data_IF_190651240962
#
_entry.id   IF_190651240962
#
_cell.length_a   1.000
_cell.length_b   1.000
_cell.length_c   1.000
_cell.angle_alpha   90.00
_cell.angle_beta   90.00
_cell.angle_gamma   90.00
#
_symmetry.space_group_name_H-M   'P 1'
#
loop_
_entity.id
_entity.type
_entity.pdbx_description
1 polymer ?
2 non-polymer ?
3 non-polymer ?
4 water ?
#
# COMPACT_ATOMS: atom_id res chain seq x y z
N UNK A 12 6.12 24.32 -6.57
CA UNK A 12 6.11 23.43 -7.77
C UNK A 12 5.35 22.06 -7.53
N UNK A 13 5.85 21.21 -6.60
CA UNK A 13 5.05 20.02 -6.36
C UNK A 13 3.76 20.31 -5.58
N UNK A 14 2.85 19.34 -5.63
CA UNK A 14 1.58 19.28 -4.92
C UNK A 14 1.95 18.62 -3.59
N UNK A 15 1.37 19.06 -2.48
CA UNK A 15 1.64 18.30 -1.27
C UNK A 15 0.31 18.01 -0.59
N UNK A 16 0.14 16.77 -0.13
CA UNK A 16 -1.05 16.41 0.61
C UNK A 16 -0.57 16.29 2.04
N UNK A 17 -1.16 17.09 2.92
CA UNK A 17 -0.82 17.00 4.34
C UNK A 17 -1.63 15.92 5.01
N UNK A 18 -0.95 15.09 5.76
CA UNK A 18 -1.60 14.08 6.52
C UNK A 18 -1.84 14.68 7.90
N UNK A 19 -3.11 14.94 8.20
CA UNK A 19 -3.50 15.72 9.36
C UNK A 19 -3.60 14.88 10.60
N UNK A 20 -2.52 14.24 10.94
CA UNK A 20 -2.39 13.57 12.19
C UNK A 20 -1.61 14.56 13.05
N UNK A 21 -1.22 14.15 14.23
CA UNK A 21 -0.60 15.03 15.21
C UNK A 21 0.75 14.45 15.61
N UNK A 22 1.85 15.02 15.12
CA UNK A 22 1.98 16.16 14.21
C UNK A 22 1.77 15.73 12.75
N UNK A 23 1.35 16.67 11.91
CA UNK A 23 1.08 16.42 10.51
C UNK A 23 2.35 16.21 9.72
N UNK A 24 2.27 15.50 8.60
CA UNK A 24 3.42 15.30 7.74
C UNK A 24 3.02 15.42 6.28
N UNK A 25 3.97 15.86 5.44
CA UNK A 25 3.59 16.02 4.03
C UNK A 25 3.90 14.79 3.16
N UNK A 26 3.02 14.55 2.20
CA UNK A 26 3.23 13.63 1.09
C UNK A 26 3.46 14.58 -0.14
N UNK A 27 4.69 14.69 -0.57
CA UNK A 27 5.02 15.54 -1.70
C UNK A 27 4.94 14.81 -3.05
N UNK A 28 4.12 15.31 -3.97
CA UNK A 28 3.98 14.68 -5.30
C UNK A 28 4.56 15.57 -6.39
N UNK A 29 5.58 15.13 -7.09
CA UNK A 29 6.15 15.97 -8.15
C UNK A 29 7.16 15.19 -8.97
N UNK A 30 7.94 15.93 -9.77
CA UNK A 30 8.92 15.28 -10.63
C UNK A 30 10.30 15.79 -10.26
N UNK A 31 11.22 14.84 -10.01
CA UNK A 31 12.59 15.10 -9.57
C UNK A 31 12.58 15.73 -8.19
N UNK A 32 12.64 14.87 -7.15
CA UNK A 32 12.49 15.31 -5.74
C UNK A 32 13.74 15.22 -4.87
N UNK A 33 14.86 14.95 -5.48
CA UNK A 33 16.07 14.82 -4.76
C UNK A 33 16.47 16.10 -4.09
N UNK A 34 16.27 17.23 -4.76
CA UNK A 34 16.48 18.57 -4.12
C UNK A 34 15.69 18.72 -2.83
N UNK A 35 14.39 18.38 -2.86
CA UNK A 35 13.54 18.45 -1.68
C UNK A 35 14.00 17.48 -0.59
N UNK A 36 14.55 16.33 -1.00
CA UNK A 36 15.07 15.38 -0.03
C UNK A 36 16.30 16.03 0.65
N UNK A 37 17.23 16.57 -0.16
CA UNK A 37 18.45 17.27 0.36
C UNK A 37 18.13 18.35 1.39
N UNK A 38 17.30 19.31 1.04
CA UNK A 38 16.88 20.38 1.98
C UNK A 38 16.16 19.86 3.19
N UNK A 39 15.59 18.68 3.06
CA UNK A 39 14.86 18.14 4.17
C UNK A 39 15.80 17.50 5.18
N UNK A 40 16.81 16.82 4.69
CA UNK A 40 17.72 16.11 5.58
C UNK A 40 19.10 16.77 5.69
N UNK A 41 19.25 17.95 5.11
CA UNK A 41 20.52 18.70 5.04
C UNK A 41 21.24 18.80 6.40
N UNK A 42 20.45 18.98 7.45
CA UNK A 42 20.94 19.22 8.80
C UNK A 42 21.09 17.99 9.72
N UNK A 43 20.82 16.80 9.21
CA UNK A 43 21.01 15.58 10.01
C UNK A 43 22.47 15.20 10.05
N UNK A 44 22.96 14.63 11.14
CA UNK A 44 24.39 14.23 11.19
C UNK A 44 24.67 12.95 10.43
N UNK A 45 23.69 12.06 10.46
CA UNK A 45 23.80 10.77 9.82
C UNK A 45 22.45 10.38 9.12
N UNK A 46 22.53 9.70 7.97
CA UNK A 46 21.35 9.23 7.26
C UNK A 46 21.71 7.86 6.67
N UNK A 47 20.80 6.91 6.83
CA UNK A 47 20.98 5.60 6.23
C UNK A 47 19.85 5.42 5.20
N UNK A 48 20.20 5.16 3.93
CA UNK A 48 19.23 4.95 2.83
C UNK A 48 19.04 3.43 2.68
N UNK A 49 17.88 2.90 3.06
CA UNK A 49 17.62 1.46 2.96
C UNK A 49 16.92 1.25 1.59
N UNK A 50 17.52 0.41 0.73
CA UNK A 50 16.99 0.26 -0.63
C UNK A 50 16.99 -1.17 -1.15
N UNK A 51 16.08 -1.40 -2.08
CA UNK A 51 15.99 -2.69 -2.77
C UNK A 51 17.10 -2.75 -3.85
N UNK A 52 17.50 -3.96 -4.31
CA UNK A 52 18.70 -4.03 -5.20
C UNK A 52 18.67 -3.26 -6.54
N UNK A 53 17.58 -3.29 -7.28
CA UNK A 53 17.62 -2.56 -8.55
C UNK A 53 17.69 -1.07 -8.32
N UNK A 54 17.70 -0.60 -7.10
CA UNK A 54 17.75 0.84 -6.92
C UNK A 54 19.06 1.33 -6.33
N UNK A 55 20.10 0.52 -6.44
CA UNK A 55 21.43 0.88 -5.93
C UNK A 55 21.90 2.21 -6.44
N UNK A 56 21.67 2.51 -7.73
CA UNK A 56 22.18 3.75 -8.34
C UNK A 56 21.47 5.02 -7.85
N UNK A 57 20.14 4.97 -7.73
CA UNK A 57 19.42 6.13 -7.22
C UNK A 57 19.83 6.35 -5.73
N UNK A 58 20.02 5.26 -5.00
CA UNK A 58 20.43 5.28 -3.60
C UNK A 58 21.82 5.90 -3.44
N UNK A 59 22.74 5.54 -4.35
CA UNK A 59 24.10 6.05 -4.31
C UNK A 59 24.06 7.54 -4.64
N UNK A 60 23.21 7.94 -5.59
CA UNK A 60 23.11 9.36 -5.86
C UNK A 60 22.54 10.11 -4.66
N UNK A 61 21.52 9.52 -3.99
CA UNK A 61 20.99 10.24 -2.82
C UNK A 61 22.14 10.39 -1.79
N UNK A 62 22.86 9.30 -1.56
CA UNK A 62 23.93 9.25 -0.57
C UNK A 62 24.97 10.36 -0.83
N UNK A 63 25.39 10.51 -2.10
CA UNK A 63 26.38 11.51 -2.48
C UNK A 63 25.83 12.91 -2.30
N UNK A 64 24.60 13.17 -2.72
CA UNK A 64 24.05 14.52 -2.54
C UNK A 64 24.02 14.86 -1.06
N UNK A 65 23.73 13.86 -0.23
CA UNK A 65 23.70 14.05 1.24
C UNK A 65 25.09 14.32 1.83
N UNK A 66 26.04 13.46 1.49
CA UNK A 66 27.42 13.61 1.91
C UNK A 66 27.95 15.01 1.48
N UNK A 67 27.41 15.55 0.37
CA UNK A 67 27.78 16.86 -0.13
C UNK A 67 27.37 17.95 0.85
N UNK A 68 26.26 17.75 1.54
CA UNK A 68 25.81 18.73 2.54
C UNK A 68 26.48 18.46 3.88
N UNK A 69 27.40 17.51 3.97
CA UNK A 69 28.05 17.21 5.24
C UNK A 69 27.45 16.09 6.10
N UNK A 70 26.49 15.34 5.55
CA UNK A 70 25.86 14.25 6.30
C UNK A 70 26.76 13.03 6.24
N UNK A 71 26.89 12.30 7.33
CA UNK A 71 27.63 11.05 7.28
C UNK A 71 26.55 10.09 6.69
N UNK A 72 26.59 9.90 5.37
CA UNK A 72 25.52 9.18 4.63
C UNK A 72 25.91 7.77 4.19
N UNK A 73 25.01 6.80 4.46
CA UNK A 73 25.22 5.41 4.15
C UNK A 73 24.02 4.81 3.38
N UNK A 74 24.24 3.74 2.63
CA UNK A 74 23.13 3.06 1.93
C UNK A 74 23.19 1.65 2.38
N UNK A 75 22.02 1.07 2.54
CA UNK A 75 21.91 -0.24 3.08
C UNK A 75 21.02 -1.01 2.10
N UNK A 76 21.59 -2.04 1.49
CA UNK A 76 20.87 -2.80 0.47
C UNK A 76 20.19 -3.99 1.13
N UNK A 77 18.90 -4.14 0.86
CA UNK A 77 18.14 -5.24 1.41
C UNK A 77 17.60 -6.11 0.26
N UNK A 78 17.19 -7.35 0.55
CA UNK A 78 16.69 -8.21 -0.53
C UNK A 78 15.45 -7.58 -1.21
N UNK A 79 15.16 -8.02 -2.43
CA UNK A 79 14.02 -7.43 -3.13
C UNK A 79 12.72 -8.02 -2.51
N UNK A 80 11.75 -7.28 -2.78
CA UNK A 80 10.38 -7.74 -2.50
C UNK A 80 10.02 -8.24 -1.12
N UNK A 81 9.28 -9.49 -1.10
CA UNK A 81 8.85 -9.95 0.24
C UNK A 81 10.04 -10.45 1.07
N UNK A 82 11.11 -10.85 0.40
CA UNK A 82 12.30 -11.38 1.09
C UNK A 82 12.86 -10.26 1.98
N UNK A 83 12.61 -9.01 1.56
CA UNK A 83 13.13 -7.87 2.30
C UNK A 83 12.51 -7.53 3.65
N UNK A 84 11.35 -8.10 3.96
CA UNK A 84 10.59 -7.85 5.22
C UNK A 84 10.78 -8.95 6.25
N UNK A 85 11.62 -9.92 5.95
CA UNK A 85 11.78 -10.99 6.88
C UNK A 85 12.56 -10.54 8.14
N UNK A 86 12.28 -11.16 9.30
CA UNK A 86 12.90 -10.82 10.57
C UNK A 86 14.45 -10.77 10.47
N UNK A 87 15.08 -11.81 9.88
CA UNK A 87 16.57 -11.68 9.75
C UNK A 87 17.02 -10.41 9.04
N UNK A 88 16.23 -9.88 8.12
CA UNK A 88 16.62 -8.68 7.41
C UNK A 88 16.56 -7.50 8.37
N UNK A 89 15.52 -7.43 9.20
CA UNK A 89 15.44 -6.27 10.10
C UNK A 89 16.60 -6.34 11.14
N UNK A 90 16.96 -7.57 11.50
CA UNK A 90 18.10 -7.91 12.41
C UNK A 90 19.35 -7.33 11.81
N UNK A 91 19.55 -7.57 10.52
CA UNK A 91 20.68 -7.02 9.78
C UNK A 91 20.64 -5.49 9.80
N UNK A 92 19.49 -4.90 9.50
CA UNK A 92 19.38 -3.44 9.50
C UNK A 92 19.75 -2.82 10.86
N UNK A 93 19.22 -3.39 11.95
CA UNK A 93 19.59 -2.96 13.29
C UNK A 93 21.12 -3.00 13.55
N UNK A 94 21.75 -4.17 13.30
CA UNK A 94 23.19 -4.28 13.40
C UNK A 94 23.90 -3.19 12.59
N UNK A 95 23.44 -2.90 11.38
CA UNK A 95 24.07 -1.85 10.59
C UNK A 95 23.91 -0.43 11.17
N UNK A 96 22.67 -0.10 11.61
CA UNK A 96 22.39 1.20 12.21
C UNK A 96 23.37 1.36 13.43
N UNK A 97 23.52 0.31 14.21
CA UNK A 97 24.47 0.28 15.34
C UNK A 97 25.92 0.56 14.91
N UNK A 98 26.42 -0.25 14.00
CA UNK A 98 27.79 -0.12 13.45
C UNK A 98 28.02 1.30 12.95
N UNK A 99 27.09 1.84 12.14
CA UNK A 99 27.12 3.24 11.65
C UNK A 99 26.97 4.28 12.78
N UNK A 100 26.30 3.92 13.87
CA UNK A 100 26.09 4.84 15.01
C UNK A 100 24.94 5.81 14.77
N UNK A 101 23.86 5.30 14.13
CA UNK A 101 22.69 6.09 13.87
C UNK A 101 22.10 6.47 15.23
N UNK A 102 21.88 7.76 15.47
CA UNK A 102 21.38 8.17 16.78
C UNK A 102 19.93 8.62 16.79
N UNK A 103 19.49 9.11 17.95
CA UNK A 103 18.07 9.51 18.04
C UNK A 103 17.69 10.68 17.17
N UNK A 104 18.63 11.56 16.83
CA UNK A 104 18.31 12.68 15.94
C UNK A 104 18.60 12.39 14.48
N UNK A 105 19.08 11.20 14.20
CA UNK A 105 19.43 10.90 12.83
C UNK A 105 18.21 10.45 11.99
N UNK A 106 18.41 9.97 10.77
CA UNK A 106 17.25 9.61 9.93
C UNK A 106 17.56 8.45 8.96
N UNK A 107 16.49 7.75 8.56
CA UNK A 107 16.52 6.70 7.54
C UNK A 107 15.72 7.20 6.36
N UNK A 108 16.05 6.70 5.18
CA UNK A 108 15.29 7.01 3.97
C UNK A 108 14.97 5.65 3.40
N UNK A 109 13.72 5.37 3.09
CA UNK A 109 13.40 4.12 2.38
C UNK A 109 13.31 4.38 0.87
N UNK A 110 13.80 3.45 0.05
CA UNK A 110 13.75 3.63 -1.40
C UNK A 110 13.37 2.29 -2.03
N UNK A 111 12.16 2.24 -2.60
CA UNK A 111 11.66 0.97 -3.11
C UNK A 111 10.14 0.84 -3.00
N UNK A 112 9.65 -0.39 -3.21
CA UNK A 112 8.24 -0.72 -3.15
C UNK A 112 7.81 -0.85 -1.71
N UNK A 113 6.57 -1.33 -1.55
CA UNK A 113 5.93 -1.42 -0.25
C UNK A 113 6.66 -2.20 0.81
N UNK A 114 7.36 -3.26 0.37
CA UNK A 114 8.12 -4.11 1.30
C UNK A 114 9.30 -3.34 1.94
N UNK A 115 9.95 -2.48 1.16
CA UNK A 115 11.06 -1.66 1.62
C UNK A 115 10.58 -0.59 2.60
N UNK A 116 9.48 0.11 2.27
CA UNK A 116 9.00 1.15 3.11
C UNK A 116 8.54 0.46 4.42
N UNK A 117 7.87 -0.72 4.35
CA UNK A 117 7.47 -1.44 5.57
C UNK A 117 8.65 -1.84 6.44
N UNK A 118 9.68 -2.49 5.88
CA UNK A 118 10.77 -2.99 6.74
C UNK A 118 11.67 -1.84 7.26
N UNK A 119 11.97 -0.87 6.41
CA UNK A 119 12.76 0.29 6.78
C UNK A 119 11.97 1.06 7.85
N UNK A 120 10.65 1.18 7.65
CA UNK A 120 9.75 1.81 8.63
C UNK A 120 9.72 1.09 9.96
N UNK A 121 9.72 -0.23 9.94
CA UNK A 121 9.69 -1.00 11.21
C UNK A 121 11.03 -0.83 11.93
N UNK A 122 12.12 -0.85 11.16
CA UNK A 122 13.45 -0.63 11.70
C UNK A 122 13.54 0.79 12.32
N UNK A 123 13.03 1.82 11.63
CA UNK A 123 13.06 3.21 12.17
C UNK A 123 12.19 3.33 13.45
N UNK A 124 11.09 2.58 13.44
CA UNK A 124 10.16 2.53 14.57
C UNK A 124 10.80 1.96 15.81
N UNK A 125 11.72 1.00 15.65
CA UNK A 125 12.24 0.26 16.80
C UNK A 125 13.71 0.61 17.18
N UNK A 126 14.45 1.23 16.27
CA UNK A 126 15.82 1.61 16.55
C UNK A 126 15.80 2.76 17.59
N UNK A 127 16.33 2.48 18.78
CA UNK A 127 16.38 3.45 19.89
C UNK A 127 14.97 3.88 20.23
N UNK A 128 14.01 3.00 19.94
CA UNK A 128 12.58 3.27 20.19
C UNK A 128 11.99 4.33 19.23
N UNK A 129 12.68 4.62 18.13
CA UNK A 129 12.06 5.52 17.11
C UNK A 129 12.98 6.61 16.65
N UNK A 130 13.28 6.60 15.36
CA UNK A 130 14.03 7.64 14.69
C UNK A 130 13.26 8.04 13.41
N UNK A 131 13.54 9.24 12.90
CA UNK A 131 12.82 9.79 11.76
C UNK A 131 13.07 8.99 10.50
N UNK A 132 12.04 8.84 9.67
CA UNK A 132 12.23 8.20 8.37
C UNK A 132 11.52 8.97 7.28
N UNK A 133 12.17 9.08 6.12
CA UNK A 133 11.53 9.64 4.93
C UNK A 133 11.28 8.48 3.95
N UNK A 134 10.07 8.39 3.39
CA UNK A 134 9.81 7.31 2.43
C UNK A 134 9.85 7.87 1.01
N UNK A 135 10.59 7.17 0.15
CA UNK A 135 10.62 7.42 -1.29
C UNK A 135 10.04 6.14 -1.94
N UNK A 136 8.71 6.06 -2.01
CA UNK A 136 8.16 4.84 -2.68
C UNK A 136 8.39 4.92 -4.19
N UNK A 137 8.81 3.81 -4.77
CA UNK A 137 9.13 3.73 -6.19
C UNK A 137 8.11 2.87 -7.02
N UNK A 138 7.05 2.34 -6.38
CA UNK A 138 5.97 1.62 -7.09
C UNK A 138 4.66 2.42 -6.86
N UNK A 139 3.67 2.22 -7.71
CA UNK A 139 2.40 2.91 -7.58
C UNK A 139 1.70 2.49 -6.29
N UNK A 140 1.68 1.19 -5.99
CA UNK A 140 1.07 0.69 -4.77
C UNK A 140 1.77 1.36 -3.55
N UNK A 141 3.11 1.47 -3.60
CA UNK A 141 3.85 2.08 -2.51
C UNK A 141 3.47 3.54 -2.35
N UNK A 142 3.32 4.26 -3.46
CA UNK A 142 2.96 5.67 -3.47
C UNK A 142 1.54 5.98 -3.00
N UNK A 143 0.55 5.22 -3.42
CA UNK A 143 -0.81 5.54 -3.03
C UNK A 143 -1.04 4.97 -1.68
N UNK A 144 -0.47 3.80 -1.41
CA UNK A 144 -0.81 3.15 -0.17
C UNK A 144 0.16 2.82 0.93
N UNK A 145 1.20 2.05 0.61
CA UNK A 145 2.07 1.46 1.64
C UNK A 145 2.86 2.51 2.38
N UNK A 146 3.30 3.58 1.68
CA UNK A 146 4.09 4.67 2.27
C UNK A 146 3.32 5.72 3.06
N UNK A 147 2.00 5.72 2.95
CA UNK A 147 1.20 6.70 3.64
C UNK A 147 0.44 6.09 4.82
N UNK A 148 0.45 6.74 5.97
CA UNK A 148 -0.38 6.22 7.04
C UNK A 148 0.36 5.60 8.20
N UNK A 149 1.65 5.39 8.05
CA UNK A 149 2.44 4.95 9.20
C UNK A 149 2.43 3.50 9.66
N UNK A 150 1.79 2.61 8.89
CA UNK A 150 1.77 1.19 9.23
C UNK A 150 3.05 0.61 8.74
N UNK A 151 3.73 -0.11 9.62
CA UNK A 151 4.97 -0.75 9.22
C UNK A 151 4.81 -2.17 9.69
N UNK A 152 5.65 -3.03 9.16
CA UNK A 152 5.56 -4.45 9.50
C UNK A 152 6.64 -5.30 8.90
N UNK A 153 6.74 -6.51 9.43
CA UNK A 153 7.69 -7.47 8.98
C UNK A 153 7.01 -8.82 8.89
N UNK A 154 7.70 -9.76 8.28
CA UNK A 154 7.26 -11.17 8.12
C UNK A 154 8.05 -12.01 9.12
N UNK A 155 7.37 -12.86 9.88
CA UNK A 155 8.08 -13.63 10.90
C UNK A 155 7.60 -15.07 10.74
N UNK A 156 8.09 -15.95 11.62
CA UNK A 156 7.59 -17.31 11.62
C UNK A 156 6.08 -17.31 11.97
N UNK A 157 5.56 -16.38 12.80
CA UNK A 157 4.10 -16.32 13.04
C UNK A 157 3.21 -16.11 11.81
N UNK A 158 3.77 -15.58 10.71
CA UNK A 158 2.95 -15.26 9.54
C UNK A 158 3.32 -13.88 8.99
N UNK A 159 2.63 -13.41 7.97
CA UNK A 159 2.92 -12.10 7.44
C UNK A 159 1.90 -11.14 7.94
N UNK A 160 2.18 -9.80 7.90
CA UNK A 160 1.10 -8.88 8.36
C UNK A 160 0.72 -9.03 9.86
N UNK A 161 1.53 -9.58 10.70
CA UNK A 161 1.09 -9.71 12.06
C UNK A 161 1.88 -8.82 13.02
N UNK A 162 3.17 -8.80 12.83
CA UNK A 162 4.07 -8.04 13.65
C UNK A 162 4.41 -6.74 12.97
N UNK A 163 4.27 -5.63 13.73
CA UNK A 163 4.61 -4.34 13.18
C UNK A 163 4.50 -3.19 14.19
N UNK A 164 4.52 -1.96 13.66
CA UNK A 164 4.38 -0.81 14.51
C UNK A 164 3.84 0.34 13.68
N UNK A 165 3.02 1.20 14.31
CA UNK A 165 2.61 2.45 13.76
C UNK A 165 3.76 3.48 13.97
N UNK A 166 4.24 4.10 12.91
CA UNK A 166 5.35 5.00 13.04
C UNK A 166 5.25 5.93 11.83
N UNK A 167 4.83 7.16 12.09
CA UNK A 167 4.63 8.15 11.05
C UNK A 167 5.97 8.62 10.50
N UNK A 168 6.03 8.81 9.19
CA UNK A 168 7.25 9.22 8.53
C UNK A 168 7.40 10.71 8.75
N UNK A 169 8.62 11.25 8.61
CA UNK A 169 8.81 12.70 8.63
C UNK A 169 8.15 13.32 7.35
N UNK A 170 8.22 12.57 6.26
CA UNK A 170 7.69 12.99 4.96
C UNK A 170 7.68 11.78 4.01
N UNK A 171 6.89 11.90 2.93
CA UNK A 171 6.84 10.91 1.86
C UNK A 171 7.00 11.72 0.58
N UNK A 172 7.97 11.33 -0.24
CA UNK A 172 8.25 11.99 -1.52
C UNK A 172 7.84 11.04 -2.58
N UNK A 173 6.79 11.40 -3.32
CA UNK A 173 6.21 10.60 -4.39
C UNK A 173 6.79 11.21 -5.70
N UNK A 174 7.85 10.60 -6.21
CA UNK A 174 8.53 11.13 -7.38
C UNK A 174 8.07 10.38 -8.62
N UNK A 175 7.22 11.07 -9.35
CA UNK A 175 6.67 10.63 -10.64
C UNK A 175 7.74 10.25 -11.66
N UNK A 176 8.90 10.91 -11.71
CA UNK A 176 9.97 10.43 -12.60
C UNK A 176 10.18 8.91 -12.46
N UNK A 177 10.10 8.41 -11.23
CA UNK A 177 10.36 7.03 -10.97
C UNK A 177 9.33 6.10 -11.53
N UNK A 178 8.15 6.61 -11.79
CA UNK A 178 7.14 5.79 -12.41
C UNK A 178 7.48 5.45 -13.85
N UNK A 179 8.32 6.27 -14.49
CA UNK A 179 8.66 6.04 -15.92
C UNK A 179 9.39 4.72 -16.14
N UNK A 180 9.95 4.09 -15.11
CA UNK A 180 10.60 2.82 -15.41
C UNK A 180 9.83 1.65 -14.78
N UNK A 181 8.65 1.94 -14.21
CA UNK A 181 7.84 0.86 -13.56
C UNK A 181 7.21 -0.07 -14.63
N UNK A 182 7.39 -1.39 -14.54
CA UNK A 182 6.71 -2.27 -15.53
C UNK A 182 5.18 -2.13 -15.48
N UNK A 183 4.57 -2.30 -16.67
CA UNK A 183 3.16 -2.21 -16.85
C UNK A 183 2.41 -3.08 -15.85
N UNK A 184 2.88 -4.30 -15.61
CA UNK A 184 2.18 -5.20 -14.69
C UNK A 184 2.12 -4.69 -13.22
N UNK A 185 3.17 -3.96 -12.78
CA UNK A 185 3.17 -3.30 -11.44
C UNK A 185 2.26 -2.09 -11.44
N UNK A 186 2.23 -1.34 -12.55
CA UNK A 186 1.30 -0.22 -12.65
C UNK A 186 -0.17 -0.70 -12.49
N UNK A 187 -0.47 -1.79 -13.18
CA UNK A 187 -1.84 -2.33 -13.11
C UNK A 187 -2.19 -2.81 -11.66
N UNK A 188 -1.28 -3.50 -11.00
CA UNK A 188 -1.57 -3.99 -9.66
C UNK A 188 -1.63 -2.85 -8.63
N UNK A 189 -0.97 -1.72 -8.90
CA UNK A 189 -1.11 -0.55 -8.02
C UNK A 189 -2.43 0.15 -8.23
N UNK A 190 -2.96 0.04 -9.45
CA UNK A 190 -4.26 0.67 -9.72
C UNK A 190 -5.41 0.01 -8.93
N UNK A 191 -5.28 -1.24 -8.50
CA UNK A 191 -6.37 -1.83 -7.70
C UNK A 191 -6.65 -1.01 -6.39
N UNK A 192 -5.61 -0.51 -5.70
CA UNK A 192 -5.82 0.30 -4.46
C UNK A 192 -6.39 1.64 -4.83
N UNK A 193 -6.11 2.16 -6.02
CA UNK A 193 -6.61 3.46 -6.46
C UNK A 193 -8.09 3.29 -6.66
N UNK A 194 -8.46 2.17 -7.28
CA UNK A 194 -9.88 1.88 -7.59
C UNK A 194 -10.63 1.67 -6.29
N UNK A 195 -9.98 0.95 -5.38
CA UNK A 195 -10.61 0.75 -4.03
C UNK A 195 -10.91 2.13 -3.38
N UNK A 196 -9.94 3.04 -3.43
CA UNK A 196 -10.11 4.39 -2.85
C UNK A 196 -11.30 5.13 -3.52
N UNK A 197 -11.42 4.92 -4.82
CA UNK A 197 -12.55 5.48 -5.56
C UNK A 197 -13.92 4.97 -5.10
N UNK A 198 -14.02 3.69 -4.87
CA UNK A 198 -15.32 3.13 -4.43
C UNK A 198 -15.70 3.50 -3.00
N UNK A 199 -14.70 3.63 -2.12
CA UNK A 199 -14.99 3.86 -0.73
C UNK A 199 -15.31 5.34 -0.46
N UNK A 200 -14.49 6.24 -1.01
CA UNK A 200 -14.66 7.66 -0.72
C UNK A 200 -14.55 8.74 -1.80
N UNK A 201 -14.00 8.46 -2.96
CA UNK A 201 -13.83 9.51 -3.99
C UNK A 201 -14.26 9.02 -5.37
N UNK A 202 -15.58 9.04 -5.66
CA UNK A 202 -15.96 8.51 -6.97
C UNK A 202 -15.40 9.29 -8.19
N UNK A 203 -14.79 10.46 -7.99
CA UNK A 203 -14.22 11.14 -9.17
C UNK A 203 -13.05 10.31 -9.71
N UNK A 204 -12.38 9.55 -8.81
CA UNK A 204 -11.31 8.66 -9.23
C UNK A 204 -11.85 7.67 -10.30
N UNK A 205 -13.04 7.14 -10.03
CA UNK A 205 -13.65 6.15 -10.96
C UNK A 205 -14.03 6.80 -12.29
N UNK A 206 -14.62 7.98 -12.24
CA UNK A 206 -15.00 8.75 -13.44
C UNK A 206 -13.74 9.03 -14.27
N UNK A 207 -12.66 9.46 -13.64
CA UNK A 207 -11.42 9.72 -14.39
C UNK A 207 -10.85 8.49 -15.09
N UNK A 208 -10.93 7.34 -14.40
CA UNK A 208 -10.37 6.14 -14.98
C UNK A 208 -11.28 5.71 -16.15
N UNK A 209 -12.60 5.83 -15.97
CA UNK A 209 -13.55 5.39 -17.00
C UNK A 209 -13.47 6.18 -18.31
N UNK A 210 -13.32 7.50 -18.21
CA UNK A 210 -13.08 8.38 -19.38
C UNK A 210 -12.21 7.54 -20.32
N UNK A 211 -11.01 7.11 -19.88
CA UNK A 211 -10.12 6.25 -20.70
C UNK A 211 -9.29 5.49 -19.70
N UNK A 212 -9.44 4.14 -19.70
CA UNK A 212 -8.75 3.28 -18.71
C UNK A 212 -7.29 3.24 -19.05
N UNK A 213 -6.97 3.22 -20.34
CA UNK A 213 -5.56 3.11 -20.71
C UNK A 213 -4.78 4.41 -20.46
N UNK A 214 -5.43 5.57 -20.54
CA UNK A 214 -4.75 6.83 -20.21
C UNK A 214 -4.41 6.87 -18.70
N UNK A 215 -5.23 6.19 -17.88
CA UNK A 215 -5.00 6.13 -16.43
C UNK A 215 -3.69 5.46 -16.10
N UNK A 216 -3.24 4.54 -16.96
CA UNK A 216 -2.00 3.80 -16.73
C UNK A 216 -0.71 4.44 -17.26
N UNK A 217 -0.88 5.58 -17.91
CA UNK A 217 0.24 6.24 -18.59
C UNK A 217 1.02 7.18 -17.66
N UNK A 218 2.20 6.77 -17.23
CA UNK A 218 2.99 7.64 -16.35
C UNK A 218 3.31 9.05 -16.94
N UNK A 219 3.10 9.25 -18.23
CA UNK A 219 3.32 10.56 -18.82
C UNK A 219 2.09 11.41 -19.03
N UNK A 220 0.97 10.77 -18.92
CA UNK A 220 -0.26 11.45 -19.07
C UNK A 220 -0.40 12.35 -17.90
N UNK A 221 -1.51 13.07 -17.99
CA UNK A 221 -2.02 13.98 -16.98
C UNK A 221 -3.05 13.35 -16.00
N UNK A 222 -3.58 12.18 -16.32
CA UNK A 222 -4.56 11.46 -15.49
C UNK A 222 -3.89 10.79 -14.27
N UNK A 223 -2.86 9.99 -14.51
CA UNK A 223 -2.22 9.26 -13.43
C UNK A 223 -1.77 10.20 -12.28
N UNK A 224 -1.09 11.32 -12.61
CA UNK A 224 -0.73 12.19 -11.47
C UNK A 224 -1.94 12.65 -10.66
N UNK A 225 -3.07 12.86 -11.31
CA UNK A 225 -4.28 13.29 -10.57
C UNK A 225 -4.90 12.14 -9.71
N UNK A 226 -4.86 10.93 -10.26
CA UNK A 226 -5.38 9.75 -9.60
C UNK A 226 -4.49 9.51 -8.35
N UNK A 227 -3.19 9.74 -8.48
CA UNK A 227 -2.28 9.54 -7.34
C UNK A 227 -2.59 10.52 -6.22
N UNK A 228 -2.73 11.78 -6.58
CA UNK A 228 -3.10 12.83 -5.64
C UNK A 228 -4.40 12.50 -4.92
N UNK A 229 -5.42 12.15 -5.69
CA UNK A 229 -6.70 11.81 -5.12
C UNK A 229 -6.70 10.53 -4.20
N UNK A 230 -6.01 9.47 -4.61
CA UNK A 230 -5.96 8.25 -3.82
C UNK A 230 -5.19 8.51 -2.49
N UNK A 231 -4.04 9.21 -2.60
CA UNK A 231 -3.28 9.63 -1.40
C UNK A 231 -4.20 10.46 -0.50
N UNK A 232 -4.98 11.39 -1.06
CA UNK A 232 -5.87 12.22 -0.24
C UNK A 232 -6.88 11.38 0.50
N UNK A 233 -7.41 10.35 -0.17
CA UNK A 233 -8.48 9.53 0.48
C UNK A 233 -7.80 8.86 1.69
N UNK A 234 -6.64 8.25 1.47
CA UNK A 234 -5.92 7.57 2.57
C UNK A 234 -5.55 8.55 3.71
N UNK A 235 -4.99 9.69 3.34
CA UNK A 235 -4.65 10.76 4.30
C UNK A 235 -5.86 11.16 5.12
N UNK A 236 -7.00 11.36 4.46
CA UNK A 236 -8.19 11.73 5.20
C UNK A 236 -8.71 10.62 6.10
N UNK A 237 -8.66 9.37 5.68
CA UNK A 237 -9.10 8.26 6.53
C UNK A 237 -8.24 8.13 7.80
N UNK A 238 -6.96 8.23 7.60
CA UNK A 238 -6.01 8.05 8.63
C UNK A 238 -6.09 9.16 9.68
N UNK A 239 -6.17 10.40 9.24
CA UNK A 239 -6.38 11.55 10.12
C UNK A 239 -7.70 11.39 10.91
N UNK A 240 -8.78 10.97 10.26
CA UNK A 240 -10.04 10.79 10.96
C UNK A 240 -10.10 9.51 11.81
N UNK A 245 -11.48 3.48 17.62
CA UNK A 245 -10.61 3.91 16.52
C UNK A 245 -10.74 2.96 15.31
N UNK A 246 -11.95 2.87 14.70
CA UNK A 246 -12.14 1.89 13.63
C UNK A 246 -12.58 2.32 12.21
N UNK A 247 -12.63 3.61 11.89
CA UNK A 247 -12.94 4.04 10.54
C UNK A 247 -11.91 3.50 9.52
N UNK A 248 -10.69 3.30 9.99
CA UNK A 248 -9.59 2.83 9.20
C UNK A 248 -9.82 1.46 8.52
N UNK A 249 -10.69 0.65 9.11
CA UNK A 249 -11.06 -0.61 8.55
C UNK A 249 -11.63 -0.49 7.12
N UNK A 250 -12.13 0.68 6.71
CA UNK A 250 -12.72 0.82 5.34
C UNK A 250 -11.64 0.58 4.27
N UNK A 251 -10.37 0.77 4.67
CA UNK A 251 -9.21 0.59 3.75
C UNK A 251 -8.96 -0.89 3.44
N UNK A 252 -9.62 -1.76 4.20
CA UNK A 252 -9.60 -3.19 3.94
C UNK A 252 -10.56 -3.68 2.90
N UNK A 253 -11.28 -2.75 2.29
CA UNK A 253 -12.25 -3.10 1.26
C UNK A 253 -11.58 -3.96 0.17
N UNK A 254 -12.14 -5.14 -0.05
CA UNK A 254 -11.60 -6.12 -1.04
C UNK A 254 -10.50 -7.02 -0.53
N UNK A 255 -10.02 -6.72 0.69
CA UNK A 255 -8.92 -7.43 1.30
C UNK A 255 -9.29 -8.64 2.08
N UNK A 256 -10.55 -8.83 2.49
CA UNK A 256 -10.87 -10.06 3.19
C UNK A 256 -10.60 -11.31 2.31
N UNK A 257 -11.19 -11.34 1.12
CA UNK A 257 -10.94 -12.44 0.20
C UNK A 257 -9.56 -12.25 -0.44
N UNK A 258 -9.17 -11.00 -0.71
CA UNK A 258 -7.89 -10.72 -1.35
C UNK A 258 -6.73 -11.32 -0.56
N UNK A 259 -6.68 -11.10 0.77
CA UNK A 259 -5.55 -11.65 1.56
C UNK A 259 -5.58 -13.20 1.55
N UNK A 260 -6.78 -13.75 1.52
CA UNK A 260 -6.93 -15.22 1.52
C UNK A 260 -6.38 -15.85 0.24
N UNK A 261 -6.69 -15.23 -0.90
CA UNK A 261 -6.15 -15.62 -2.24
C UNK A 261 -4.63 -15.53 -2.27
N UNK A 262 -4.07 -14.44 -1.79
CA UNK A 262 -2.62 -14.29 -1.73
C UNK A 262 -2.01 -15.47 -0.97
N UNK A 263 -2.50 -15.72 0.24
CA UNK A 263 -2.06 -16.79 1.07
C UNK A 263 -2.16 -18.10 0.28
N UNK A 264 -3.35 -18.40 -0.27
CA UNK A 264 -3.56 -19.64 -0.98
C UNK A 264 -2.55 -19.92 -2.10
N UNK A 265 -2.08 -18.84 -2.72
CA UNK A 265 -1.15 -18.91 -3.79
C UNK A 265 0.26 -18.72 -3.25
N UNK A 266 0.40 -18.78 -1.90
CA UNK A 266 1.70 -18.61 -1.24
C UNK A 266 2.41 -17.33 -1.64
N UNK A 267 1.63 -16.25 -1.75
CA UNK A 267 2.14 -14.91 -2.07
C UNK A 267 2.76 -14.86 -3.46
N UNK A 268 2.39 -15.81 -4.32
CA UNK A 268 2.93 -15.75 -5.67
C UNK A 268 2.09 -14.85 -6.63
N UNK A 269 0.91 -14.37 -6.17
CA UNK A 269 0.08 -13.42 -6.96
C UNK A 269 0.44 -12.01 -6.51
N UNK A 270 0.31 -11.04 -7.39
CA UNK A 270 0.52 -9.65 -7.01
C UNK A 270 -0.65 -9.28 -6.05
N UNK A 271 -0.30 -8.51 -5.03
CA UNK A 271 -1.25 -8.03 -4.07
C UNK A 271 -2.47 -7.37 -4.75
N UNK A 272 -2.19 -6.56 -5.76
CA UNK A 272 -3.23 -5.80 -6.45
C UNK A 272 -4.18 -6.69 -7.20
N UNK A 273 -3.65 -7.75 -7.80
CA UNK A 273 -4.53 -8.70 -8.51
C UNK A 273 -5.48 -9.40 -7.53
N UNK A 274 -4.98 -9.80 -6.36
CA UNK A 274 -5.84 -10.47 -5.35
C UNK A 274 -6.94 -9.51 -4.82
N UNK A 275 -6.52 -8.30 -4.48
CA UNK A 275 -7.49 -7.25 -4.06
C UNK A 275 -8.57 -7.04 -5.11
N UNK A 276 -8.17 -7.00 -6.38
CA UNK A 276 -9.12 -6.84 -7.47
C UNK A 276 -10.21 -7.90 -7.39
N UNK A 277 -9.80 -9.18 -7.26
CA UNK A 277 -10.81 -10.23 -7.10
C UNK A 277 -11.62 -10.02 -5.79
N UNK A 278 -10.94 -9.59 -4.73
CA UNK A 278 -11.67 -9.34 -3.47
C UNK A 278 -12.71 -8.24 -3.58
N UNK A 279 -12.43 -7.23 -4.41
CA UNK A 279 -13.35 -6.15 -4.61
C UNK A 279 -14.60 -6.63 -5.31
N UNK A 280 -14.36 -7.46 -6.33
CA UNK A 280 -15.43 -7.97 -7.11
C UNK A 280 -16.29 -8.84 -6.18
N UNK A 281 -15.65 -9.64 -5.34
CA UNK A 281 -16.38 -10.48 -4.40
C UNK A 281 -17.19 -9.63 -3.39
N UNK A 282 -16.53 -8.62 -2.80
CA UNK A 282 -17.22 -7.71 -1.88
C UNK A 282 -18.43 -7.04 -2.50
N UNK A 283 -18.32 -6.66 -3.78
CA UNK A 283 -19.45 -6.05 -4.46
C UNK A 283 -20.64 -7.03 -4.62
N UNK A 284 -20.35 -8.28 -4.96
CA UNK A 284 -21.38 -9.31 -5.18
C UNK A 284 -21.98 -9.71 -3.84
N UNK A 285 -21.16 -9.76 -2.82
CA UNK A 285 -21.70 -9.99 -1.47
C UNK A 285 -22.75 -8.88 -1.07
N UNK A 286 -22.37 -7.60 -1.29
CA UNK A 286 -23.23 -6.47 -0.96
C UNK A 286 -24.50 -6.48 -1.84
N UNK A 287 -24.33 -6.86 -3.11
CA UNK A 287 -25.42 -6.85 -4.06
C UNK A 287 -26.47 -7.90 -3.62
N UNK A 288 -26.00 -9.11 -3.31
CA UNK A 288 -26.87 -10.16 -2.86
C UNK A 288 -27.51 -9.88 -1.50
N UNK A 289 -26.82 -9.14 -0.62
CA UNK A 289 -27.37 -8.79 0.67
C UNK A 289 -28.43 -7.69 0.52
N UNK A 290 -28.64 -7.20 -0.70
CA UNK A 290 -29.62 -6.09 -0.93
C UNK A 290 -29.07 -4.73 -0.59
N UNK A 291 -27.78 -4.67 -0.24
CA UNK A 291 -27.19 -3.38 0.20
C UNK A 291 -26.63 -2.49 -0.90
N UNK A 292 -26.16 -3.06 -2.00
CA UNK A 292 -25.55 -2.28 -3.06
C UNK A 292 -26.33 -2.45 -4.32
N UNK A 293 -26.66 -1.34 -5.01
CA UNK A 293 -27.36 -1.37 -6.29
C UNK A 293 -26.60 -2.17 -7.35
N UNK A 294 -27.33 -2.81 -8.25
CA UNK A 294 -26.75 -3.61 -9.34
C UNK A 294 -25.72 -2.83 -10.17
N UNK A 295 -26.02 -1.56 -10.46
CA UNK A 295 -25.12 -0.75 -11.31
C UNK A 295 -23.73 -0.50 -10.65
N UNK A 296 -23.74 -0.06 -9.40
CA UNK A 296 -22.47 0.21 -8.70
C UNK A 296 -21.77 -1.12 -8.51
N UNK A 297 -22.53 -2.18 -8.21
CA UNK A 297 -21.92 -3.49 -8.03
C UNK A 297 -21.20 -3.92 -9.31
N UNK A 298 -21.90 -3.81 -10.45
CA UNK A 298 -21.31 -4.25 -11.73
C UNK A 298 -20.10 -3.40 -12.12
N UNK A 299 -20.14 -2.13 -11.71
CA UNK A 299 -19.04 -1.21 -12.01
C UNK A 299 -17.64 -1.70 -11.47
N UNK A 300 -17.63 -2.50 -10.40
CA UNK A 300 -16.35 -3.04 -9.90
C UNK A 300 -15.72 -3.89 -11.00
N UNK A 301 -16.43 -4.87 -11.50
CA UNK A 301 -15.85 -5.72 -12.55
C UNK A 301 -15.52 -4.97 -13.84
N UNK A 302 -16.39 -4.06 -14.29
CA UNK A 302 -16.08 -3.37 -15.53
C UNK A 302 -14.80 -2.47 -15.40
N UNK A 303 -14.72 -1.65 -14.35
CA UNK A 303 -13.48 -0.84 -14.20
C UNK A 303 -12.21 -1.70 -14.03
N UNK A 304 -12.22 -2.66 -13.11
CA UNK A 304 -11.04 -3.54 -12.90
C UNK A 304 -10.62 -4.33 -14.14
N UNK A 305 -11.59 -4.96 -14.79
CA UNK A 305 -11.24 -5.75 -15.99
C UNK A 305 -10.68 -4.83 -17.10
N UNK A 306 -11.24 -3.63 -17.25
CA UNK A 306 -10.76 -2.65 -18.28
C UNK A 306 -9.32 -2.19 -18.05
N UNK A 307 -8.84 -2.24 -16.79
CA UNK A 307 -7.46 -1.90 -16.51
C UNK A 307 -6.52 -3.09 -16.72
N UNK A 308 -7.06 -4.30 -16.87
CA UNK A 308 -6.27 -5.47 -17.08
C UNK A 308 -6.14 -6.32 -15.82
N UNK A 309 -6.92 -5.99 -14.77
CA UNK A 309 -6.87 -6.76 -13.51
C UNK A 309 -7.81 -7.97 -13.53
N UNK A 310 -7.44 -9.04 -12.82
CA UNK A 310 -8.33 -10.21 -12.74
C UNK A 310 -9.62 -9.89 -11.98
N UNK A 311 -10.70 -10.53 -12.41
CA UNK A 311 -11.99 -10.37 -11.78
C UNK A 311 -12.61 -11.69 -11.37
N UNK A 312 -11.86 -12.75 -11.49
CA UNK A 312 -12.42 -14.08 -11.16
C UNK A 312 -11.30 -14.87 -10.56
N UNK A 313 -11.64 -16.02 -9.97
CA UNK A 313 -10.61 -16.88 -9.35
C UNK A 313 -11.05 -18.36 -9.47
N UNK A 314 -10.22 -19.30 -8.99
CA UNK A 314 -10.54 -20.74 -9.09
C UNK A 314 -11.90 -21.06 -8.50
N UNK A 315 -12.86 -21.56 -9.32
CA UNK A 315 -14.21 -21.88 -8.88
C UNK A 315 -14.34 -22.91 -7.73
N UNK A 316 -13.34 -23.78 -7.54
CA UNK A 316 -13.37 -24.81 -6.48
C UNK A 316 -12.57 -24.41 -5.24
N UNK A 317 -12.13 -23.14 -5.14
CA UNK A 317 -11.27 -22.75 -4.00
C UNK A 317 -11.96 -22.26 -2.71
N UNK A 318 -13.27 -22.11 -2.71
CA UNK A 318 -13.90 -21.51 -1.55
C UNK A 318 -13.58 -22.21 -0.21
N UNK A 319 -13.75 -23.55 -0.14
CA UNK A 319 -13.41 -24.17 1.16
C UNK A 319 -12.02 -23.78 1.69
N UNK A 320 -10.98 -23.80 0.85
CA UNK A 320 -9.62 -23.47 1.32
C UNK A 320 -9.53 -21.97 1.67
N UNK A 321 -10.20 -21.13 0.88
CA UNK A 321 -10.27 -19.70 1.18
C UNK A 321 -10.98 -19.44 2.53
N UNK A 322 -12.13 -20.07 2.77
CA UNK A 322 -12.85 -19.97 4.05
C UNK A 322 -11.94 -20.36 5.22
N UNK A 323 -11.20 -21.46 5.09
CA UNK A 323 -10.36 -21.90 6.20
C UNK A 323 -9.27 -20.83 6.45
N UNK A 324 -8.69 -20.30 5.38
CA UNK A 324 -7.71 -19.24 5.50
C UNK A 324 -8.29 -18.03 6.20
N UNK A 325 -9.46 -17.56 5.74
CA UNK A 325 -10.08 -16.36 6.33
C UNK A 325 -10.46 -16.59 7.80
N UNK A 326 -10.72 -17.86 8.10
CA UNK A 326 -11.01 -18.31 9.45
C UNK A 326 -9.89 -17.95 10.42
N UNK A 327 -8.67 -18.03 9.98
CA UNK A 327 -7.57 -17.75 10.85
C UNK A 327 -7.04 -16.36 10.81
N UNK A 328 -7.66 -15.46 10.07
CA UNK A 328 -7.18 -14.10 9.99
C UNK A 328 -7.40 -13.40 11.30
N UNK A 329 -6.54 -12.43 11.56
CA UNK A 329 -6.53 -11.68 12.80
C UNK A 329 -7.81 -10.98 13.19
N UNK A 330 -8.56 -10.54 12.19
CA UNK A 330 -9.87 -9.87 12.37
C UNK A 330 -11.02 -10.83 12.76
N UNK A 331 -10.83 -12.12 12.48
CA UNK A 331 -11.81 -13.13 12.78
C UNK A 331 -11.81 -13.48 14.28
N UNK A 332 -12.93 -13.22 14.95
CA UNK A 332 -13.08 -13.51 16.37
C UNK A 332 -14.10 -14.60 16.56
N UNK A 333 -13.68 -15.64 17.28
CA UNK A 333 -14.51 -16.81 17.54
C UNK A 333 -15.12 -17.43 16.25
N UNK A 334 -14.32 -17.47 15.21
CA UNK A 334 -14.74 -18.02 13.94
C UNK A 334 -15.64 -17.10 13.13
N UNK A 335 -15.94 -15.88 13.62
CA UNK A 335 -16.78 -14.88 12.91
C UNK A 335 -16.02 -13.97 11.88
N UNK A 336 -16.30 -14.17 10.59
CA UNK A 336 -15.73 -13.39 9.49
C UNK A 336 -16.36 -12.02 9.47
N UNK A 337 -15.59 -11.02 9.06
CA UNK A 337 -16.02 -9.64 8.97
C UNK A 337 -15.65 -9.17 7.56
N UNK A 338 -16.52 -8.42 6.90
CA UNK A 338 -16.23 -7.90 5.57
C UNK A 338 -16.60 -6.42 5.51
N UNK A 339 -15.87 -5.66 4.69
CA UNK A 339 -16.18 -4.31 4.37
C UNK A 339 -17.04 -4.41 3.13
N UNK A 340 -18.22 -3.78 3.15
CA UNK A 340 -19.14 -3.79 2.02
C UNK A 340 -19.69 -2.36 1.81
N UNK A 341 -20.26 -2.07 0.65
CA UNK A 341 -20.80 -0.76 0.37
C UNK A 341 -22.31 -0.75 0.48
N UNK A 342 -22.88 0.35 1.02
CA UNK A 342 -24.31 0.55 1.05
C UNK A 342 -24.68 1.53 -0.05
N UNK A 343 -23.71 1.81 -0.93
CA UNK A 343 -23.85 2.69 -2.05
C UNK A 343 -22.41 3.10 -2.41
N UNK A 344 -22.22 3.73 -3.56
CA UNK A 344 -20.91 4.28 -3.94
C UNK A 344 -20.43 5.20 -2.83
N UNK A 345 -19.18 5.03 -2.39
CA UNK A 345 -18.62 5.85 -1.30
C UNK A 345 -19.41 5.84 0.03
N UNK A 346 -20.17 4.76 0.31
CA UNK A 346 -20.87 4.61 1.59
C UNK A 346 -20.48 3.26 2.17
N UNK A 347 -19.23 3.14 2.63
CA UNK A 347 -18.75 1.89 3.17
C UNK A 347 -19.48 1.47 4.49
N UNK A 348 -19.72 0.18 4.65
CA UNK A 348 -20.37 -0.36 5.86
C UNK A 348 -19.72 -1.70 6.17
N UNK A 349 -20.37 -2.55 6.97
CA UNK A 349 -19.74 -3.79 7.44
C UNK A 349 -20.71 -4.91 7.34
N UNK A 350 -20.20 -6.12 7.18
CA UNK A 350 -21.03 -7.30 7.19
C UNK A 350 -20.29 -8.26 8.09
N UNK A 351 -20.86 -8.54 9.25
CA UNK A 351 -20.20 -9.41 10.23
C UNK A 351 -20.91 -10.75 10.30
N UNK A 352 -20.16 -11.84 10.28
CA UNK A 352 -20.71 -13.19 10.34
C UNK A 352 -21.81 -13.50 9.31
N UNK A 353 -21.53 -13.28 8.00
CA UNK A 353 -22.59 -13.53 7.00
C UNK A 353 -22.90 -15.01 6.96
N UNK A 354 -24.11 -15.34 6.52
CA UNK A 354 -24.52 -16.72 6.36
C UNK A 354 -23.56 -17.40 5.37
N UNK A 355 -23.04 -18.61 5.70
CA UNK A 355 -22.15 -19.32 4.81
C UNK A 355 -22.74 -19.47 3.39
N UNK A 356 -24.04 -19.81 3.25
CA UNK A 356 -24.69 -19.92 1.94
C UNK A 356 -24.61 -18.65 1.13
N UNK A 357 -24.71 -17.52 1.79
CA UNK A 357 -24.56 -16.26 1.10
C UNK A 357 -23.11 -16.07 0.52
N UNK A 358 -22.09 -16.43 1.28
CA UNK A 358 -20.71 -16.40 0.74
C UNK A 358 -20.55 -17.35 -0.47
N UNK A 359 -21.10 -18.55 -0.34
CA UNK A 359 -21.02 -19.52 -1.42
C UNK A 359 -21.66 -18.94 -2.65
N UNK A 360 -22.84 -18.33 -2.50
CA UNK A 360 -23.55 -17.78 -3.64
C UNK A 360 -22.79 -16.56 -4.23
N UNK A 361 -22.15 -15.77 -3.39
CA UNK A 361 -21.39 -14.60 -3.85
C UNK A 361 -20.15 -15.03 -4.60
N UNK A 362 -19.56 -16.12 -4.14
CA UNK A 362 -18.36 -16.64 -4.70
C UNK A 362 -18.68 -17.16 -6.10
N UNK A 363 -19.83 -17.82 -6.25
CA UNK A 363 -20.24 -18.35 -7.58
C UNK A 363 -20.56 -17.23 -8.55
N UNK A 364 -21.10 -16.13 -8.04
CA UNK A 364 -21.36 -14.94 -8.86
C UNK A 364 -20.06 -14.37 -9.40
N UNK A 365 -18.97 -14.54 -8.66
CA UNK A 365 -17.63 -14.07 -9.09
C UNK A 365 -16.86 -15.06 -10.00
N UNK A 366 -16.81 -16.33 -9.60
CA UNK A 366 -16.04 -17.35 -10.33
C UNK A 366 -16.72 -18.20 -11.40
N UNK A 367 -18.05 -18.07 -11.59
CA UNK A 367 -18.87 -18.93 -12.52
C UNK A 367 -20.20 -18.30 -12.93
#
# INVERSE_FOLDING_TARGET
>A
HHHHHHMTDIGAPVTVQVAVDPPYPVVIGTGLLDELEDLLADRHKVAVVHQPGLAETAEEIRKRLAGKGVDAHRIEIPDAEAGKDLPVVGFIWEVLGRIGIGRKDALVSLGGGAATDVAGFAAATWLRGVSIVHLPTTLLGMVDAAVGGKTGINTDAGKNLVGAFHQPLAVLVDLATLQTLPRDEMICGMAEVVKAGFIADPVILDLIEADPQAALDPAGDVLPELIRRAITVKAEVVAADEKESELREILNYGHTLGHAIERRERYRWRHGAAVSVGLVFAAELARLAGRLDDATAQRHRTILSSLGLPVSYDPDALPQLLEIMAGDKKTRAGVLRFVVLDGLAKPGRMVGPDPGLLVTAYAGVCAP
#
